data_IF_579729816295
#
_entry.id   IF_579729816295
#
_cell.length_a   1.000
_cell.length_b   1.000
_cell.length_c   1.000
_cell.angle_alpha   90.00
_cell.angle_beta   90.00
_cell.angle_gamma   90.00
#
_symmetry.space_group_name_H-M   'P 1'
#
loop_
_entity.id
_entity.type
_entity.pdbx_description
1 polymer ?
#
# COMPACT_ATOMS: atom_id res chain seq x y z
N UNK A 1 -27.24 6.86 18.34
CA UNK A 1 -26.94 6.37 17.01
C UNK A 1 -28.18 5.88 15.89
N UNK A 2 -28.14 6.16 14.47
CA UNK A 2 -29.16 5.53 13.82
C UNK A 2 -29.43 4.35 14.10
N UNK A 3 -31.09 3.69 14.25
CA UNK A 3 -31.22 2.20 14.24
C UNK A 3 -31.65 1.47 13.04
N UNK A 4 -30.61 2.19 11.95
CA UNK A 4 -30.39 1.50 10.58
C UNK A 4 -29.60 0.11 10.91
N UNK A 5 -29.81 -0.73 10.52
CA UNK A 5 -28.78 -1.97 11.03
C UNK A 5 -27.53 -1.91 10.25
N UNK A 6 -26.34 -2.11 10.13
CA UNK A 6 -25.33 -1.47 9.09
C UNK A 6 -24.01 -2.43 9.67
N UNK A 7 -23.51 -2.59 8.56
CA UNK A 7 -21.87 -2.99 8.33
C UNK A 7 -21.06 -2.45 8.83
N UNK A 8 -20.35 -2.69 9.60
CA UNK A 8 -18.95 -1.57 9.95
C UNK A 8 -17.86 -1.89 9.66
N UNK A 9 -16.86 -1.69 8.86
CA UNK A 9 -15.01 -2.12 8.70
C UNK A 9 -14.79 -0.77 9.67
N UNK A 10 -13.89 -1.99 10.64
CA UNK A 10 -13.42 -1.71 11.63
C UNK A 10 -11.92 -2.19 11.75
N UNK A 11 -11.11 -1.16 11.30
CA UNK A 11 -9.72 -0.85 11.18
C UNK A 11 -9.32 -1.73 12.99
N UNK A 12 -8.02 -2.61 12.85
CA UNK A 12 -7.36 -3.34 14.26
C UNK A 12 -6.16 -2.44 14.33
N UNK A 13 -5.44 -2.80 15.40
CA UNK A 13 -4.34 -2.15 15.46
C UNK A 13 -2.82 -3.29 15.03
N UNK A 14 -2.27 -2.79 13.94
CA UNK A 14 -1.25 -3.51 13.69
C UNK A 14 0.12 -3.83 14.32
N UNK A 15 -0.03 -3.50 15.64
CA UNK A 15 1.18 -4.02 16.75
C UNK A 15 1.21 -3.38 18.25
N UNK A 16 0.30 -2.13 17.99
CA UNK A 16 0.23 -1.34 19.13
C UNK A 16 -1.06 -1.26 19.15
N UNK A 17 -1.35 -1.51 20.48
CA UNK A 17 -2.86 -1.19 21.24
C UNK A 17 -3.44 -0.46 21.04
N UNK A 18 -2.95 0.95 21.81
CA UNK A 18 -2.96 2.13 21.35
C UNK A 18 -3.20 2.95 20.34
N UNK A 19 -3.14 2.06 18.57
CA UNK A 19 -3.23 2.94 17.84
C UNK A 19 -4.80 2.91 17.07
N UNK A 20 -5.94 1.94 18.22
CA UNK A 20 -6.86 1.78 17.92
C UNK A 20 -7.74 3.38 18.49
N UNK A 21 -8.88 3.20 17.34
CA UNK A 21 -9.44 4.61 17.69
C UNK A 21 -10.50 4.60 18.34
N UNK A 22 -10.84 5.84 18.97
CA UNK A 22 -12.10 5.75 20.21
C UNK A 22 -13.15 5.29 19.53
N UNK A 23 -13.33 5.75 18.19
CA UNK A 23 -14.76 5.44 17.72
C UNK A 23 -14.65 3.79 16.96
N UNK A 24 -13.61 3.65 16.53
CA UNK A 24 -13.39 1.77 16.99
C UNK A 24 -14.00 0.65 17.84
N UNK A 25 -13.58 1.12 19.31
CA UNK A 25 -13.82 0.86 20.53
C UNK A 25 -15.46 1.04 20.93
N UNK A 26 -16.10 2.48 20.33
CA UNK A 26 -17.37 2.20 20.83
C UNK A 26 -18.31 1.54 19.57
N UNK A 27 -17.86 1.75 18.72
CA UNK A 27 -18.29 0.63 17.63
C UNK A 27 -18.69 -0.82 18.55
N UNK A 28 -17.49 -1.39 17.91
CA UNK A 28 -17.10 -2.52 18.78
C UNK A 28 -18.21 -3.14 20.02
N UNK A 29 -18.53 -1.85 21.04
CA UNK A 29 -19.19 -2.30 21.94
C UNK A 29 -21.09 -2.28 21.93
N UNK A 30 -20.89 -1.24 20.76
CA UNK A 30 -23.00 -0.89 20.51
C UNK A 30 -22.84 -2.21 19.32
N UNK A 31 -22.34 -2.95 18.65
CA UNK A 31 -22.84 -3.90 17.79
C UNK A 31 -23.12 -5.19 18.12
N UNK A 32 -24.39 -6.02 17.27
CA UNK A 32 -24.56 -7.37 17.90
C UNK A 32 -23.72 -8.32 17.88
N UNK A 33 -22.65 -8.15 16.58
CA UNK A 33 -21.74 -9.18 16.20
C UNK A 33 -20.45 -8.63 15.71
N UNK A 34 -19.77 -9.05 16.09
CA UNK A 34 -17.71 -9.14 15.41
C UNK A 34 -17.85 -10.04 14.73
N UNK A 35 -17.76 -10.19 13.26
CA UNK A 35 -17.10 -10.74 12.03
C UNK A 35 -15.70 -10.82 12.06
N UNK A 36 -15.02 -11.51 12.35
CA UNK A 36 -13.39 -12.03 12.70
C UNK A 36 -12.97 -13.20 11.32
N UNK A 37 -11.66 -12.67 11.34
CA UNK A 37 -10.69 -13.81 10.32
C UNK A 37 -10.50 -14.77 11.61
N UNK A 38 -10.02 -14.35 12.08
CA UNK A 38 -9.69 -15.15 13.84
C UNK A 38 -10.29 -14.75 14.95
N UNK A 39 -11.20 -15.49 15.85
CA UNK A 39 -12.13 -15.31 16.03
C UNK A 39 -11.28 -15.25 18.03
N UNK A 40 -10.28 -15.98 17.67
CA UNK A 40 -9.26 -16.41 18.99
C UNK A 40 -8.37 -14.94 19.12
N UNK A 41 -8.10 -14.20 17.82
CA UNK A 41 -7.04 -13.40 17.84
C UNK A 41 -8.12 -11.95 18.50
N UNK A 42 -9.46 -12.13 17.67
CA UNK A 42 -9.83 -10.94 18.21
C UNK A 42 -10.43 -11.03 19.74
N UNK A 43 -10.60 -12.00 20.19
CA UNK A 43 -11.35 -12.43 21.52
C UNK A 43 -10.01 -11.63 22.21
N UNK A 44 -8.81 -11.89 22.20
CA UNK A 44 -7.75 -11.25 23.08
C UNK A 44 -7.88 -9.64 22.58
N UNK A 45 -7.79 -8.99 21.67
CA UNK A 45 -7.98 -7.52 21.57
C UNK A 45 -9.73 -6.82 22.74
N UNK A 46 -10.73 -7.97 22.27
CA UNK A 46 -11.79 -7.38 22.86
C UNK A 46 -11.89 -7.51 24.32
N UNK A 47 -11.13 -8.53 24.57
CA UNK A 47 -11.06 -8.48 26.15
C UNK A 47 -9.92 -7.63 26.90
N UNK A 48 -9.06 -7.03 26.07
CA UNK A 48 -8.25 -5.89 26.49
C UNK A 48 -8.89 -4.43 26.87
N UNK A 49 -9.57 -4.72 25.94
CA UNK A 49 -10.64 -2.87 26.26
C UNK A 49 -11.81 -3.45 26.62
N UNK A 50 -12.21 -4.80 27.52
CA UNK A 50 -13.32 -4.90 28.70
C UNK A 50 -14.60 -4.90 27.52
N UNK A 51 -15.10 -5.53 26.43
CA UNK A 51 -15.42 -5.62 25.27
C UNK A 51 -15.94 -6.99 25.36
N UNK A 52 -17.76 -7.31 25.86
CA UNK A 52 -18.03 -8.26 25.21
C UNK A 52 -19.27 -8.17 24.00
N UNK A 53 -19.00 -8.47 23.66
CA UNK A 53 -19.40 -8.84 22.21
C UNK A 53 -19.43 -10.53 21.58
N UNK A 54 -20.74 -11.14 21.14
CA UNK A 54 -20.19 -11.94 20.04
C UNK A 54 -19.28 -12.57 19.07
N UNK A 55 -18.70 -13.28 18.81
CA UNK A 55 -17.99 -13.29 17.57
C UNK A 55 -18.18 -14.44 16.61
N UNK A 56 -17.82 -13.91 14.94
CA UNK A 56 -18.66 -15.00 13.99
C UNK A 56 -17.19 -15.00 13.23
N UNK A 57 -16.62 -16.38 12.92
CA UNK A 57 -15.56 -16.75 11.73
C UNK A 57 -15.70 -16.51 10.39
N UNK A 58 -14.76 -15.52 9.80
CA UNK A 58 -15.32 -15.10 8.60
C UNK A 58 -13.94 -14.77 7.72
N UNK A 59 -13.36 -15.80 7.35
CA UNK A 59 -11.98 -16.22 6.53
C UNK A 59 -11.91 -16.38 4.83
N UNK A 60 -11.45 -16.40 4.24
CA UNK A 60 -11.48 -16.25 2.50
C UNK A 60 -11.89 -17.53 2.38
N UNK A 61 -11.77 -18.86 2.99
CA UNK A 61 -12.50 -20.12 2.58
C UNK A 61 -13.70 -20.03 3.18
N UNK A 62 -14.61 -19.33 3.65
CA UNK A 62 -15.55 -19.32 4.10
C UNK A 62 -16.59 -18.00 3.65
N UNK A 63 -15.83 -17.01 3.46
CA UNK A 63 -16.68 -15.62 3.75
C UNK A 63 -17.54 -15.96 2.25
N UNK A 64 -18.15 -16.22 1.13
CA UNK A 64 -19.15 -16.64 0.02
C UNK A 64 -20.03 -17.01 0.48
N UNK A 65 -19.82 -18.41 1.49
CA UNK A 65 -21.03 -19.01 2.02
C UNK A 65 -21.54 -18.05 3.30
N UNK A 66 -20.44 -17.54 4.00
CA UNK A 66 -21.53 -16.90 5.22
C UNK A 66 -21.59 -15.53 5.26
N UNK A 67 -21.58 -14.94 4.31
CA UNK A 67 -21.41 -13.43 4.01
C UNK A 67 -23.56 -13.69 3.93
N UNK A 68 -23.82 -14.50 2.98
CA UNK A 68 -25.78 -14.40 3.51
C UNK A 68 -26.08 -14.63 4.76
N UNK A 69 -25.49 -15.46 5.42
CA UNK A 69 -25.93 -15.30 6.73
C UNK A 69 -25.78 -13.86 7.55
N UNK A 70 -24.90 -13.82 7.27
CA UNK A 70 -24.44 -12.15 8.26
C UNK A 70 -25.52 -10.79 7.28
N UNK A 71 -25.52 -10.98 6.41
CA UNK A 71 -26.66 -10.24 5.41
C UNK A 71 -27.55 -10.56 5.90
N UNK A 72 -28.63 -11.52 6.14
CA UNK A 72 -29.45 -12.04 6.51
C UNK A 72 -29.83 -11.33 7.96
N UNK A 73 -28.60 -11.32 8.90
CA UNK A 73 -28.79 -11.20 10.34
C UNK A 73 -29.34 -9.77 10.22
N UNK A 74 -28.27 -8.93 9.43
CA UNK A 74 -28.43 -7.13 9.56
C UNK A 74 -29.68 -6.87 9.00
N UNK A 75 -30.02 -7.51 7.92
CA UNK A 75 -31.70 -7.60 8.07
C UNK A 75 -32.74 -8.09 8.50
N UNK A 76 -32.49 -8.72 9.70
CA UNK A 76 -33.01 -8.66 10.92
C UNK A 76 -32.91 -7.47 11.80
N UNK A 77 -32.35 -6.71 11.40
CA UNK A 77 -32.14 -5.33 12.95
C UNK A 77 -30.74 -5.79 13.11
N UNK A 78 -29.88 -6.43 13.25
CA UNK A 78 -28.49 -6.40 13.63
C UNK A 78 -27.39 -6.00 13.08
N UNK A 79 -26.70 -4.92 13.76
CA UNK A 79 -25.35 -4.23 13.41
C UNK A 79 -24.01 -5.42 13.65
N UNK A 80 -23.15 -5.24 12.84
CA UNK A 80 -22.47 -6.35 12.29
C UNK A 80 -21.15 -5.01 11.83
N UNK A 81 -19.90 -5.53 13.06
CA UNK A 81 -18.69 -5.33 13.04
C UNK A 81 -18.22 -5.97 11.91
N UNK A 82 -17.35 -5.68 11.19
CA UNK A 82 -15.81 -6.52 10.22
C UNK A 82 -15.09 -6.00 10.80
N UNK A 83 -13.81 -7.28 11.02
CA UNK A 83 -12.52 -6.73 11.80
C UNK A 83 -11.49 -8.07 10.90
N UNK A 84 -10.30 -7.43 10.64
CA UNK A 84 -9.52 -8.51 10.08
C UNK A 84 -8.03 -8.84 11.40
N UNK A 85 -7.41 -9.69 11.23
CA UNK A 85 -5.96 -10.03 12.39
C UNK A 85 -5.18 -8.31 13.28
N UNK A 86 -5.01 -8.01 11.90
CA UNK A 86 -4.24 -6.55 12.22
C UNK A 86 -4.81 -5.68 11.34
N UNK A 87 -5.04 -4.86 11.56
CA UNK A 87 -5.03 -3.11 10.05
C UNK A 87 -6.46 -3.05 9.55
N UNK A 88 -6.47 -2.81 8.74
CA UNK A 88 -8.19 -2.52 7.74
C UNK A 88 -8.11 -3.60 7.32
N UNK A 89 -9.58 -3.93 7.60
CA UNK A 89 -9.92 -5.35 6.56
C UNK A 89 -10.24 -4.96 5.44
N UNK A 90 -10.11 -5.70 4.52
CA UNK A 90 -10.78 -5.91 2.95
C UNK A 90 -8.78 -5.51 2.41
N UNK A 91 -7.59 -5.25 2.87
CA UNK A 91 -6.61 -4.83 2.70
C UNK A 91 -5.20 -5.72 2.79
N UNK A 92 -5.31 -6.58 1.80
CA UNK A 92 -4.86 -8.34 1.61
C UNK A 92 -5.38 -9.36 2.67
N UNK A 93 -6.76 -8.68 2.98
CA UNK A 93 -7.42 -9.75 4.00
C UNK A 93 -9.04 -10.02 3.44
N UNK A 94 -9.70 -10.56 4.28
CA UNK A 94 -11.06 -11.17 3.53
C UNK A 94 -12.36 -10.18 3.66
N UNK A 95 -12.85 -10.06 3.16
CA UNK A 95 -13.88 -9.20 3.31
C UNK A 95 -14.85 -8.83 2.22
N UNK A 96 -14.13 -8.70 0.89
CA UNK A 96 -14.32 -8.01 -0.18
C UNK A 96 -15.86 -8.84 -0.54
N UNK A 97 -16.05 -10.21 -0.48
CA UNK A 97 -17.46 -10.58 -1.06
C UNK A 97 -18.40 -10.11 -0.22
N UNK A 98 -18.18 -10.24 1.02
CA UNK A 98 -19.52 -9.22 1.76
C UNK A 98 -19.38 -8.18 1.76
N UNK A 99 -18.54 -6.99 1.91
CA UNK A 99 -18.76 -5.84 1.48
C UNK A 99 -19.67 -5.85 0.28
N UNK A 100 -19.55 -5.89 -0.96
CA UNK A 100 -19.94 -6.62 -2.44
C UNK A 100 -21.34 -7.00 -2.19
N UNK A 101 -21.58 -8.04 -1.59
CA UNK A 101 -23.20 -8.29 -1.34
C UNK A 101 -24.19 -7.53 -0.36
N UNK A 102 -22.96 -6.91 0.86
CA UNK A 102 -24.29 -5.93 1.55
C UNK A 102 -24.65 -4.69 0.30
N UNK A 103 -23.43 -4.35 -0.78
CA UNK A 103 -24.04 -3.06 -0.90
C UNK A 103 -25.24 -3.31 -2.22
N UNK A 104 -24.88 -4.82 -2.67
CA UNK A 104 -25.79 -4.72 -3.56
C UNK A 104 -27.10 -5.28 -2.74
N UNK A 105 -27.49 -5.90 -1.59
CA UNK A 105 -28.91 -5.85 -0.85
C UNK A 105 -29.28 -4.90 -0.04
N UNK A 106 -28.71 -3.42 -0.53
CA UNK A 106 -29.20 -2.46 -0.06
C UNK A 106 -28.52 -2.35 1.55
N UNK A 107 -27.57 -3.08 2.19
CA UNK A 107 -27.11 -2.83 3.73
C UNK A 107 -26.33 -1.53 3.65
N UNK A 108 -26.65 -0.94 4.80
CA UNK A 108 -25.41 0.51 4.43
C UNK A 108 -24.41 -0.17 5.23
N UNK A 109 -22.75 0.41 4.24
CA UNK A 109 -21.61 -0.30 4.92
C UNK A 109 -21.06 1.22 5.32
N UNK A 110 -20.05 1.31 6.26
CA UNK A 110 -19.58 2.22 7.32
C UNK A 110 -18.39 2.18 6.90
N UNK A 111 -17.58 2.56 6.67
CA UNK A 111 -16.25 2.32 6.85
C UNK A 111 -15.50 3.28 7.84
N UNK A 112 -14.94 3.38 8.75
CA UNK A 112 -13.84 3.92 9.95
C UNK A 112 -12.27 3.97 9.85
N UNK A 113 -12.26 5.07 9.74
CA UNK A 113 -10.87 5.11 9.35
C UNK A 113 -9.82 4.82 10.51
N UNK A 114 -8.42 4.07 10.12
CA UNK A 114 -7.71 2.96 11.67
C UNK A 114 -6.57 3.06 11.00
N UNK A 115 -6.00 2.05 11.34
CA UNK A 115 -4.45 1.74 11.28
C UNK A 115 -4.66 0.62 9.89
N UNK A 116 -3.51 0.92 9.20
CA UNK A 116 -3.15 0.42 8.13
C UNK A 116 -1.79 0.35 7.68
N UNK A 117 -1.01 -0.90 7.35
CA UNK A 117 0.61 -0.72 7.95
C UNK A 117 1.28 -0.30 6.30
N UNK A 118 0.31 -0.38 5.28
CA UNK A 118 0.66 0.15 3.78
C UNK A 118 0.84 1.81 3.78
N UNK A 119 -0.23 2.39 4.19
CA UNK A 119 0.11 4.10 4.65
C UNK A 119 0.85 4.21 5.65
N UNK A 120 0.77 3.55 6.63
CA UNK A 120 2.05 3.55 7.87
C UNK A 120 3.44 3.92 7.34
N UNK A 121 3.97 2.44 6.20
CA UNK A 121 4.61 2.30 5.56
C UNK A 121 4.87 3.73 5.12
N UNK A 122 4.45 3.88 3.76
CA UNK A 122 4.51 4.88 2.67
C UNK A 122 4.73 6.25 2.98
N UNK A 123 4.06 6.51 4.40
CA UNK A 123 4.05 8.24 5.04
C UNK A 123 5.99 8.25 5.91
N UNK A 124 6.51 7.14 6.21
CA UNK A 124 7.39 7.07 6.51
C UNK A 124 8.54 6.83 5.58
N UNK A 125 8.47 6.32 4.35
CA UNK A 125 9.35 5.76 3.35
C UNK A 125 10.28 6.56 3.23
N UNK A 126 9.82 8.17 2.68
CA UNK A 126 10.58 9.19 2.24
C UNK A 126 10.65 8.85 0.51
N UNK A 127 9.89 8.48 -0.09
CA UNK A 127 9.27 8.35 -1.17
C UNK A 127 8.06 9.08 -1.78
N UNK A 128 8.10 9.58 -3.22
CA UNK A 128 7.00 9.84 -3.75
C UNK A 128 5.36 9.50 -3.05
N UNK A 129 4.84 10.16 -2.75
CA UNK A 129 2.82 9.50 -2.37
C UNK A 129 2.34 9.71 -2.81
N UNK A 130 2.38 11.35 -3.92
CA UNK A 130 1.10 11.70 -5.13
C UNK A 130 0.41 11.17 -5.39
N UNK A 131 1.38 9.70 -5.66
CA UNK A 131 0.79 8.34 -6.52
C UNK A 131 1.83 7.11 -5.83
N UNK A 132 0.64 6.31 -5.35
CA UNK A 132 1.39 4.69 -5.47
C UNK A 132 0.31 3.61 -5.77
N UNK A 133 1.04 2.41 -5.63
CA UNK A 133 0.12 1.64 -6.34
C UNK A 133 0.63 0.28 -5.05
N UNK A 134 -0.83 -0.28 -4.23
CA UNK A 134 -0.75 -1.56 -3.65
C UNK A 134 -0.79 -2.78 -3.87
N UNK A 135 0.60 -3.43 -3.81
CA UNK A 135 0.60 -4.47 -4.61
C UNK A 135 0.31 -5.94 -4.02
N UNK A 136 0.44 -5.87 -2.50
CA UNK A 136 -0.06 -6.97 -1.40
C UNK A 136 1.22 -7.76 -1.02
N UNK A 137 0.87 -8.90 -1.40
CA UNK A 137 1.86 -10.38 -1.16
C UNK A 137 2.10 -10.85 -2.72
N UNK A 138 3.59 -10.61 -3.23
CA UNK A 138 3.99 -11.24 -3.99
C UNK A 138 3.79 -12.78 -4.08
N UNK A 139 3.77 -13.35 -5.32
CA UNK A 139 3.33 -14.39 -5.66
C UNK A 139 4.86 -15.52 -4.70
N UNK A 140 4.66 -16.33 -4.34
CA UNK A 140 5.64 -17.26 -3.40
C UNK A 140 6.94 -18.07 -4.19
N UNK A 141 6.08 -18.25 -5.07
CA UNK A 141 7.23 -19.24 -6.51
C UNK A 141 7.47 -18.22 -7.22
N UNK A 142 9.47 -18.49 -7.60
CA UNK A 142 10.08 -17.25 -8.12
C UNK A 142 9.34 -16.81 -9.39
N UNK A 143 9.16 -17.72 -10.69
CA UNK A 143 8.59 -17.33 -11.13
C UNK A 143 7.49 -16.85 -11.53
N UNK A 144 6.23 -16.71 -10.76
CA UNK A 144 4.98 -15.74 -10.43
C UNK A 144 5.92 -13.97 -9.94
N UNK A 145 6.72 -14.31 -8.95
CA UNK A 145 7.39 -13.28 -8.14
C UNK A 145 7.73 -12.57 -9.57
N UNK A 146 8.76 -13.11 -9.90
CA UNK A 146 9.39 -12.07 -11.33
C UNK A 146 8.62 -11.67 -12.31
N UNK A 147 7.74 -13.05 -12.78
CA UNK A 147 5.87 -11.99 -13.80
C UNK A 147 5.65 -10.87 -13.54
N UNK A 148 5.40 -10.71 -11.96
CA UNK A 148 4.07 -9.56 -11.07
C UNK A 148 5.39 -8.47 -11.08
N UNK A 149 6.77 -8.86 -11.03
CA UNK A 149 7.39 -7.57 -11.03
C UNK A 149 7.91 -6.92 -12.20
N UNK A 150 8.07 -7.84 -12.93
CA UNK A 150 8.18 -7.33 -14.78
C UNK A 150 6.71 -6.69 -15.04
N UNK A 151 5.60 -7.00 -14.97
CA UNK A 151 4.53 -6.25 -15.13
C UNK A 151 4.34 -4.82 -14.45
N UNK A 152 5.37 -4.54 -13.20
CA UNK A 152 5.12 -3.04 -12.82
C UNK A 152 6.30 -2.07 -12.96
N UNK A 153 7.29 -3.20 -14.42
CA UNK A 153 8.71 -2.55 -14.35
C UNK A 153 8.60 -1.07 -15.34
N UNK A 154 8.05 -0.64 -15.72
CA UNK A 154 7.33 0.50 -15.96
C UNK A 154 6.66 1.35 -15.24
N UNK A 155 6.08 1.51 -13.84
CA UNK A 155 5.31 1.97 -13.07
C UNK A 155 6.55 2.92 -12.44
N UNK A 156 5.91 4.10 -12.65
CA UNK A 156 6.99 5.37 -12.06
C UNK A 156 5.58 5.83 -10.63
N UNK A 157 4.96 4.88 -10.29
CA UNK A 157 3.90 5.09 -8.84
C UNK A 157 5.26 4.46 -7.63
N UNK A 158 4.92 5.36 -6.54
CA UNK A 158 5.56 4.17 -5.28
C UNK A 158 5.17 2.81 -5.26
N UNK A 159 5.66 1.75 -5.17
CA UNK A 159 4.87 0.65 -5.16
C UNK A 159 5.30 0.04 -3.47
N UNK A 160 3.85 -0.55 -2.97
CA UNK A 160 3.88 -0.61 -1.83
C UNK A 160 3.52 -2.26 -1.86
N UNK A 161 4.22 -2.90 -1.18
CA UNK A 161 4.40 -4.83 -1.02
C UNK A 161 4.65 -5.05 0.59
N UNK A 162 3.44 -5.76 0.85
CA UNK A 162 3.53 -6.54 1.85
C UNK A 162 4.33 -7.90 1.49
N UNK A 163 5.11 -8.17 2.62
CA UNK A 163 6.42 -9.55 2.31
C UNK A 163 6.77 -10.21 4.03
N UNK A 164 7.04 -11.51 3.76
CA UNK A 164 7.36 -11.88 5.06
C UNK A 164 8.75 -12.78 5.20
N UNK A 165 8.91 -12.13 6.60
CA UNK A 165 10.36 -12.57 7.07
C UNK A 165 11.38 -13.55 6.19
N UNK A 166 10.72 -14.89 5.99
CA UNK A 166 11.27 -15.86 4.99
C UNK A 166 11.80 -15.58 3.48
N UNK A 167 10.74 -14.43 2.84
CA UNK A 167 10.63 -13.91 1.62
C UNK A 167 11.71 -12.78 1.32
N UNK A 168 11.59 -11.78 1.97
CA UNK A 168 12.11 -10.54 2.24
C UNK A 168 13.56 -10.69 1.13
N UNK A 169 14.42 -11.36 1.18
CA UNK A 169 15.88 -11.41 0.43
C UNK A 169 15.55 -11.65 -0.67
N UNK A 170 14.80 -12.72 -1.03
CA UNK A 170 14.39 -13.38 -2.61
C UNK A 170 13.68 -12.54 -2.86
N UNK A 171 13.23 -11.29 -2.45
CA UNK A 171 12.03 -10.57 -2.98
C UNK A 171 12.88 -8.98 -3.37
N UNK A 172 14.20 -8.61 -2.37
CA UNK A 172 14.52 -7.38 -2.90
C UNK A 172 15.82 -7.98 -3.56
N UNK A 173 16.37 -9.50 -4.12
CA UNK A 173 17.24 -9.86 -5.06
C UNK A 173 16.48 -9.22 -6.01
N UNK A 174 15.00 -9.94 -6.70
CA UNK A 174 14.24 -10.03 -7.55
C UNK A 174 14.17 -8.35 -7.72
N UNK A 175 13.73 -7.73 -6.95
CA UNK A 175 13.62 -6.49 -6.93
C UNK A 175 15.28 -6.15 -7.68
N UNK A 176 15.96 -5.89 -7.07
CA UNK A 176 17.54 -5.40 -7.83
C UNK A 176 17.75 -5.65 -9.68
N UNK A 177 17.10 -7.58 -9.60
CA UNK A 177 17.56 -7.85 -10.74
C UNK A 177 16.54 -7.73 -12.04
N UNK A 178 15.20 -6.90 -11.62
CA UNK A 178 14.12 -6.91 -12.58
C UNK A 178 13.53 -5.30 -12.44
N UNK A 179 13.90 -4.76 -11.31
CA UNK A 179 13.34 -3.54 -11.77
C UNK A 179 14.46 -2.25 -11.41
N UNK A 180 16.04 -3.11 -11.56
CA UNK A 180 17.26 -2.23 -11.60
C UNK A 180 17.24 -1.66 -10.00
N UNK A 181 18.31 -0.64 -9.90
CA UNK A 181 18.74 0.06 -8.77
C UNK A 181 17.81 1.52 -7.99
N UNK A 182 16.48 0.35 -8.03
CA UNK A 182 15.65 1.37 -7.38
C UNK A 182 15.42 1.53 -6.20
N UNK A 183 15.64 3.02 -5.33
CA UNK A 183 15.15 2.93 -4.04
C UNK A 183 14.19 2.18 -3.41
N UNK A 184 14.71 1.13 -2.49
CA UNK A 184 13.58 0.14 -1.51
C UNK A 184 13.55 0.81 -0.04
N UNK A 185 12.77 0.78 0.32
CA UNK A 185 12.12 1.47 1.86
C UNK A 185 11.83 -0.23 2.66
N UNK A 186 12.63 -0.70 3.60
CA UNK A 186 11.96 -1.94 4.36
C UNK A 186 11.22 -1.14 5.75
N UNK A 187 10.46 -1.29 6.24
CA UNK A 187 9.61 -0.96 7.21
C UNK A 187 9.80 -2.25 7.94
N UNK A 188 10.35 -2.36 8.90
CA UNK A 188 10.06 -3.29 9.66
C UNK A 188 9.39 -3.26 10.50
N UNK A 189 8.32 -4.21 11.68
CA UNK A 189 7.85 -4.02 13.15
C UNK A 189 6.90 -2.70 12.79
N UNK A 190 6.14 -2.48 12.53
CA UNK A 190 5.79 -0.73 12.17
C UNK A 190 5.07 -1.02 14.21
N UNK A 191 5.04 0.31 14.03
CA UNK A 191 4.75 0.30 15.43
C UNK A 191 5.12 -0.50 16.79
N UNK A 192 5.79 -1.40 16.58
CA UNK A 192 6.29 -2.03 17.76
C UNK A 192 7.17 -1.71 18.26
N UNK A 193 8.31 -2.82 19.37
CA UNK A 193 9.26 -2.29 19.69
C UNK A 193 10.43 -2.11 19.07
N UNK A 194 10.57 -3.02 18.52
CA UNK A 194 11.63 -3.09 17.29
C UNK A 194 11.26 -2.56 15.72
N UNK A 195 10.56 -1.59 16.12
CA UNK A 195 10.20 -0.72 15.07
C UNK A 195 11.59 -0.32 14.02
N UNK A 196 11.64 -0.48 12.88
CA UNK A 196 12.58 0.09 11.94
C UNK A 196 12.36 0.50 10.67
N UNK A 197 12.99 1.85 10.16
CA UNK A 197 12.70 1.96 8.45
C UNK A 197 13.97 2.40 7.88
N UNK A 198 14.81 1.91 6.79
CA UNK A 198 15.55 1.78 6.30
C UNK A 198 15.35 1.49 5.10
N UNK A 199 16.44 2.70 4.44
CA UNK A 199 15.72 3.04 2.91
C UNK A 199 17.15 2.92 1.95
N UNK A 200 17.83 2.36 1.03
CA UNK A 200 18.62 1.92 0.50
C UNK A 200 18.36 1.48 -1.02
N UNK A 201 19.47 1.86 -2.34
CA UNK A 201 19.47 1.05 -3.40
C UNK A 201 19.34 -0.22 -3.27
N UNK A 202 18.56 -1.17 -4.39
CA UNK A 202 18.05 -2.41 -3.99
C UNK A 202 19.26 -3.42 -3.96
N UNK A 203 20.61 -3.49 -4.68
CA UNK A 203 21.39 -3.90 -4.55
C UNK A 203 22.08 -3.75 -2.91
N UNK A 204 22.11 -2.79 -2.48
CA UNK A 204 23.11 -1.69 -0.99
C UNK A 204 21.96 -2.68 -0.30
N UNK A 205 20.32 -2.60 -0.26
CA UNK A 205 19.64 -2.83 0.37
C UNK A 205 19.47 -4.75 0.88
N UNK A 206 20.02 -5.20 0.04
CA UNK A 206 20.22 -6.98 -0.27
C UNK A 206 21.05 -7.46 0.82
N UNK A 207 21.97 -6.28 0.46
CA UNK A 207 23.85 -6.35 1.51
C UNK A 207 23.36 -6.44 2.85
N UNK A 208 22.79 -5.34 2.83
CA UNK A 208 22.28 -4.99 4.27
C UNK A 208 21.16 -5.77 5.24
N UNK A 209 20.36 -6.59 4.09
CA UNK A 209 19.57 -7.58 5.10
C UNK A 209 20.38 -8.86 5.29
N UNK A 210 21.71 -8.99 4.23
CA UNK A 210 22.35 -10.08 4.42
C UNK A 210 23.34 -9.87 5.60
N UNK A 211 23.57 -8.76 6.60
CA UNK A 211 24.34 -8.64 7.36
C UNK A 211 24.01 -9.22 8.90
N UNK A 212 22.86 -9.08 8.88
CA UNK A 212 21.98 -9.49 10.24
C UNK A 212 20.50 -9.98 10.10
N UNK A 213 20.48 -11.16 10.52
CA UNK A 213 19.01 -12.17 10.86
C UNK A 213 18.18 -11.79 10.93
N UNK A 214 18.48 -10.35 12.36
CA UNK A 214 16.84 -10.31 13.13
C UNK A 214 16.77 -8.87 11.51
N UNK A 215 16.96 -8.55 10.64
CA UNK A 215 16.58 -7.35 10.01
C UNK A 215 15.76 -7.81 9.20
N UNK A 216 15.57 -9.84 9.04
CA UNK A 216 14.35 -10.26 8.53
C UNK A 216 13.53 -11.02 9.18
N UNK A 217 13.20 -10.27 10.21
CA UNK A 217 11.98 -11.06 11.54
C UNK A 217 11.20 -10.15 11.48
N UNK A 218 10.05 -10.24 11.75
CA UNK A 218 8.50 -9.76 12.09
C UNK A 218 7.75 -9.23 10.94
N UNK A 219 7.06 -8.57 11.07
CA UNK A 219 6.31 -7.74 9.74
C UNK A 219 6.70 -6.95 8.82
N UNK A 220 7.07 -7.22 7.49
CA UNK A 220 8.01 -6.25 6.66
C UNK A 220 6.73 -5.52 5.71
N UNK A 221 6.80 -4.42 5.05
CA UNK A 221 6.22 -4.22 4.27
C UNK A 221 7.45 -3.37 3.39
N UNK A 222 7.59 -3.55 2.09
CA UNK A 222 8.41 -2.96 1.31
C UNK A 222 7.80 -2.06 0.20
N UNK A 223 8.69 -0.52 0.50
CA UNK A 223 8.03 0.24 -0.29
C UNK A 223 9.18 0.70 -1.46
N UNK A 224 8.87 1.21 -2.34
CA UNK A 224 9.78 0.76 -3.71
C UNK A 224 9.31 2.01 -4.10
N UNK A 225 10.66 2.74 -5.07
CA UNK A 225 10.45 3.78 -6.06
C UNK A 225 10.02 3.61 -7.33
N UNK A 226 9.00 4.33 -7.50
CA UNK A 226 8.59 4.14 -9.32
C UNK A 226 9.69 3.88 -10.06
N UNK A 227 9.66 3.56 -11.49
CA UNK A 227 10.38 3.72 -12.28
C UNK A 227 10.80 5.47 -12.44
N UNK A 228 11.89 5.76 -12.48
CA UNK A 228 12.34 7.02 -13.26
C UNK A 228 11.76 7.08 -14.59
N UNK A 229 10.64 8.38 -14.63
CA UNK A 229 10.91 8.70 -16.36
C UNK A 229 12.08 9.08 -16.55
N UNK A 230 12.74 8.57 -17.47
CA UNK A 230 13.86 8.23 -18.40
C UNK A 230 13.70 9.82 -19.07
N UNK A 231 14.62 10.59 -18.42
CA UNK A 231 14.69 12.32 -19.30
C UNK A 231 14.84 11.68 -19.88
N UNK A 232 14.33 12.02 -21.71
CA UNK A 232 14.26 11.30 -22.89
C UNK A 232 15.56 12.90 -23.51
N UNK A 233 16.83 11.61 -23.16
CA UNK A 233 18.31 12.13 -24.07
C UNK A 233 17.55 13.24 -25.23
N UNK A 234 17.96 14.31 -24.91
CA UNK A 234 17.74 15.22 -25.72
C UNK A 234 18.60 15.08 -26.90
N UNK A 235 17.86 14.83 -28.67
CA UNK A 235 18.68 14.50 -29.40
C UNK A 235 19.75 15.66 -29.66
N UNK A 236 21.18 15.12 -30.30
CA UNK A 236 22.01 15.94 -30.17
C UNK A 236 21.97 17.49 -31.42
N UNK A 237 21.21 17.04 -31.90
CA UNK A 237 20.59 18.08 -32.80
C UNK A 237 19.34 19.36 -32.37
N UNK A 238 18.84 18.54 -31.53
CA UNK A 238 17.81 19.38 -30.53
C UNK A 238 18.52 20.53 -30.21
N UNK A 239 19.83 19.79 -29.17
CA UNK A 239 20.22 20.90 -27.91
C UNK A 239 21.17 21.74 -28.96
N UNK A 240 21.55 21.21 -29.92
CA UNK A 240 22.24 22.50 -30.77
C UNK A 240 21.50 23.39 -31.30
N UNK A 241 20.45 23.00 -32.08
CA UNK A 241 19.18 24.29 -32.56
C UNK A 241 18.72 25.62 -30.96
N UNK A 242 18.10 24.68 -30.00
CA UNK A 242 17.90 25.19 -28.37
C UNK A 242 19.59 26.32 -28.70
N UNK A 243 20.43 25.77 -28.51
CA UNK A 243 21.60 26.80 -27.86
C UNK A 243 21.96 28.11 -29.08
N UNK A 244 21.66 27.92 -30.33
CA UNK A 244 21.46 28.67 -31.87
C UNK A 244 20.11 29.46 -31.21
N UNK A 245 18.95 29.01 -30.91
CA UNK A 245 17.63 29.64 -30.66
C UNK A 245 17.75 30.76 -29.15
N UNK A 246 19.04 30.12 -28.14
CA UNK A 246 18.88 30.85 -27.14
C UNK A 246 19.75 32.18 -27.16
N UNK A 247 20.63 32.47 -28.22
CA UNK A 247 21.61 33.45 -28.25
C UNK A 247 20.45 34.78 -29.07
N UNK A 248 19.49 34.49 -29.80
CA UNK A 248 18.14 35.34 -30.28
C UNK A 248 17.24 35.36 -29.61
N UNK A 249 16.79 34.50 -28.17
CA UNK A 249 15.16 34.24 -28.31
C UNK A 249 15.29 34.22 -26.73
N UNK A 250 14.15 33.92 -25.86
CA UNK A 250 14.16 34.29 -24.28
C UNK A 250 13.95 32.55 -24.66
N UNK A 251 14.63 32.10 -23.51
CA UNK A 251 14.66 30.52 -23.27
C UNK A 251 13.34 30.01 -23.60
N UNK A 252 12.40 30.34 -22.90
CA UNK A 252 10.90 29.62 -22.61
C UNK A 252 11.10 29.47 -24.57
N UNK A 253 11.03 30.56 -25.25
CA UNK A 253 10.49 30.54 -26.79
C UNK A 253 11.45 29.82 -27.70
N UNK A 254 12.43 29.48 -27.23
CA UNK A 254 13.56 28.87 -27.70
C UNK A 254 13.36 27.49 -27.62
N UNK A 255 13.04 27.11 -26.51
CA UNK A 255 12.67 25.90 -25.96
C UNK A 255 11.33 25.50 -27.00
N UNK A 256 10.45 26.56 -27.20
CA UNK A 256 9.03 25.99 -27.35
C UNK A 256 9.38 25.78 -29.02
N UNK A 257 9.99 26.78 -29.51
CA UNK A 257 10.18 26.38 -31.37
C UNK A 257 11.34 25.08 -31.33
N UNK A 258 12.30 25.12 -30.57
CA UNK A 258 13.05 23.65 -30.86
C UNK A 258 12.19 22.27 -30.35
N UNK A 259 11.30 22.09 -29.66
CA UNK A 259 10.39 21.45 -29.12
C UNK A 259 9.43 21.27 -30.68
N UNK A 260 9.06 22.03 -31.37
CA UNK A 260 8.25 21.81 -32.39
C UNK A 260 8.50 21.46 -33.35
N UNK A 261 10.28 22.10 -33.93
CA UNK A 261 10.90 21.55 -34.56
C UNK A 261 11.59 20.38 -34.99
N UNK A 262 11.89 19.81 -33.64
CA UNK A 262 12.33 18.05 -33.65
C UNK A 262 11.60 17.06 -32.69
N UNK A 263 10.39 17.35 -32.69
CA UNK A 263 9.29 16.47 -31.82
C UNK A 263 9.68 16.14 -30.44
N UNK A 264 10.59 17.36 -29.90
CA UNK A 264 10.63 16.79 -28.23
C UNK A 264 10.24 17.29 -27.68
N UNK A 265 9.97 16.94 -25.91
CA UNK A 265 9.51 17.95 -24.74
C UNK A 265 9.53 19.18 -24.36
N UNK A 266 9.15 20.45 -25.02
CA UNK A 266 9.41 21.91 -24.24
C UNK A 266 10.01 21.84 -23.25
N UNK A 267 9.42 21.00 -22.01
CA UNK A 267 9.92 21.29 -20.73
C UNK A 267 11.35 20.49 -20.55
N UNK A 268 11.67 19.43 -21.12
CA UNK A 268 12.67 18.84 -21.31
C UNK A 268 13.88 19.62 -21.47
N UNK A 269 13.52 20.42 -22.67
CA UNK A 269 14.46 21.57 -23.44
C UNK A 269 14.61 22.54 -22.43
N UNK A 270 13.43 22.98 -22.06
CA UNK A 270 13.85 24.37 -21.04
C UNK A 270 14.65 23.82 -19.77
N UNK A 271 14.73 22.85 -19.09
CA UNK A 271 14.97 21.93 -17.82
C UNK A 271 16.83 22.37 -18.79
N UNK A 272 16.93 21.75 -19.80
CA UNK A 272 18.21 21.67 -20.19
C UNK A 272 18.99 23.11 -20.34
N UNK A 273 18.05 24.05 -20.65
CA UNK A 273 18.31 25.21 -20.89
C UNK A 273 18.76 26.20 -19.97
N UNK A 274 18.04 25.70 -18.56
CA UNK A 274 18.01 26.47 -17.29
C UNK A 274 19.71 25.88 -16.79
N UNK A 275 20.43 24.73 -17.11
CA UNK A 275 21.08 24.03 -16.69
C UNK A 275 22.48 24.88 -17.45
N UNK A 276 21.99 24.99 -18.62
CA UNK A 276 24.03 25.22 -19.64
C UNK A 276 23.65 26.52 -20.31
N UNK A 277 22.53 27.50 -20.12
CA UNK A 277 22.50 28.83 -20.38
C UNK A 277 21.93 29.74 -19.49
#
# INVERSE_FOLDING_TARGET
>A
MSDIPTLYIVPTPIGNLADITQRALDILRSVDLVAAEDTRHTGILLSHYQISVPTFALHDHNEQQKADVLIGRIKEGKSVALVSDAGTPLISDPGYHLVTRCREAGVKVVPLPGPCAAITALSAAGLPTDRFAFEGFLPAKSKGRDDRLQAVSEDTRSLVFYESPRRVQDTVEAIARILGERQVVVCRELTKTFESIHGLPASEMLTWLGEDDNRCRGEIVLVVAGASKEEEDLPAEAIRTLGLLVAELPLKKAAALTAEIHGVKKNALYKYGLEHY
#
